data_IF_832038163841
#
_entry.id   IF_832038163841
#
_cell.length_a   1.000
_cell.length_b   1.000
_cell.length_c   1.000
_cell.angle_alpha   90.00
_cell.angle_beta   90.00
_cell.angle_gamma   90.00
#
_symmetry.space_group_name_H-M   'P 1'
#
loop_
_entity.id
_entity.type
_entity.pdbx_description
1 polymer ?
#
# COMPACT_ATOMS: atom_id res chain seq x y z
N UNK A 1 8.83 -1.36 27.16
CA UNK A 1 8.65 0.36 26.38
C UNK A 1 8.62 0.37 25.13
N UNK A 2 9.73 0.39 24.69
CA UNK A 2 10.48 0.49 23.22
C UNK A 2 9.67 -0.36 21.86
N UNK A 3 9.08 -1.43 22.43
CA UNK A 3 7.97 -2.24 21.45
C UNK A 3 6.70 -1.54 21.37
N UNK A 4 5.93 -1.12 22.35
CA UNK A 4 4.76 -0.16 22.77
C UNK A 4 5.52 1.19 22.47
N UNK A 5 5.94 1.54 21.51
CA UNK A 5 6.01 3.23 21.00
C UNK A 5 6.06 2.58 19.87
N UNK A 6 6.61 1.53 19.22
CA UNK A 6 7.08 0.95 17.89
C UNK A 6 5.56 0.26 16.93
N UNK A 7 4.63 -0.25 18.33
CA UNK A 7 3.12 -0.38 17.85
C UNK A 7 2.35 0.38 17.74
N UNK A 8 2.60 1.41 18.80
CA UNK A 8 1.80 2.60 18.01
C UNK A 8 2.11 3.35 16.75
N UNK A 9 3.53 3.42 16.47
CA UNK A 9 3.96 3.60 15.42
C UNK A 9 3.17 3.15 14.13
N UNK A 10 3.19 2.34 14.15
CA UNK A 10 2.40 1.72 12.93
C UNK A 10 1.09 1.43 12.98
N UNK A 11 0.38 1.59 13.87
CA UNK A 11 -1.26 1.60 14.23
C UNK A 11 -1.63 2.94 13.50
N UNK A 12 -0.68 4.16 13.95
CA UNK A 12 -0.65 5.46 13.44
C UNK A 12 -0.96 5.63 11.71
N UNK A 13 0.28 5.09 11.61
CA UNK A 13 0.67 4.90 9.98
C UNK A 13 -0.40 3.50 9.62
N UNK A 14 -0.66 2.85 10.02
CA UNK A 14 -1.90 1.76 9.61
C UNK A 14 -3.31 2.69 9.54
N UNK A 15 -3.56 3.67 10.48
CA UNK A 15 -5.08 4.27 10.23
C UNK A 15 -4.93 5.24 9.05
N UNK A 16 -3.72 6.14 8.84
CA UNK A 16 -3.40 7.02 8.05
C UNK A 16 -3.60 6.46 6.32
N UNK A 17 -2.94 5.15 6.05
CA UNK A 17 -3.04 4.19 5.37
C UNK A 17 -4.31 3.86 4.92
N UNK A 18 -4.84 3.48 5.48
CA UNK A 18 -6.29 2.94 5.32
C UNK A 18 -7.18 3.99 5.11
N UNK A 19 -7.27 5.39 5.80
CA UNK A 19 -7.78 6.63 5.40
C UNK A 19 -7.34 7.05 4.17
N UNK A 20 -6.37 7.11 3.88
CA UNK A 20 -5.78 7.60 2.41
C UNK A 20 -6.41 6.82 1.34
N UNK A 21 -6.19 5.33 1.18
CA UNK A 21 -6.55 4.64 0.48
C UNK A 21 -8.04 4.81 0.38
N UNK A 22 -9.22 4.46 1.12
CA UNK A 22 -10.51 4.47 1.39
C UNK A 22 -10.78 5.88 0.51
N UNK A 23 -10.44 7.45 0.96
CA UNK A 23 -10.94 8.39 0.28
C UNK A 23 -10.39 8.76 -1.06
N UNK A 24 -9.28 7.90 -1.55
CA UNK A 24 -8.86 7.54 -3.07
C UNK A 24 -9.94 6.89 -3.56
N UNK A 25 -10.24 5.94 -2.75
CA UNK A 25 -11.42 4.75 -3.59
C UNK A 25 -12.94 5.54 -3.73
N UNK A 26 -13.73 6.16 -2.90
CA UNK A 26 -14.47 7.06 -2.33
C UNK A 26 -14.91 8.39 -3.78
N UNK A 27 -13.45 8.74 -3.74
CA UNK A 27 -13.14 9.97 -4.58
C UNK A 27 -13.46 9.21 -6.24
N UNK A 28 -12.97 7.68 -6.51
CA UNK A 28 -12.69 7.31 -7.66
C UNK A 28 -14.16 6.65 -7.96
N UNK A 29 -14.59 5.61 -7.13
CA UNK A 29 -15.79 5.05 -7.65
C UNK A 29 -16.94 5.32 -6.47
N UNK A 30 -16.81 5.87 -6.06
CA UNK A 30 -17.85 6.70 -5.18
C UNK A 30 -18.65 5.79 -3.86
N UNK A 31 -17.41 4.47 -3.76
CA UNK A 31 -18.10 3.61 -2.46
C UNK A 31 -16.53 2.93 -2.23
N UNK A 32 -16.03 2.80 -1.10
CA UNK A 32 -15.27 1.88 -0.64
C UNK A 32 -15.45 0.79 0.24
N UNK A 33 -15.09 -0.65 0.24
CA UNK A 33 -15.52 -1.52 1.15
C UNK A 33 -14.48 -1.73 2.46
N UNK A 34 -14.94 -2.03 3.71
CA UNK A 34 -13.62 -1.74 5.01
C UNK A 34 -12.98 -2.19 4.46
N UNK A 35 -13.11 -3.49 3.90
CA UNK A 35 -11.99 -4.62 4.12
C UNK A 35 -11.00 -4.28 3.12
N UNK A 36 -11.15 -2.96 2.18
CA UNK A 36 -9.89 -2.47 1.01
C UNK A 36 -9.49 -1.37 1.70
N UNK A 37 -9.90 -0.87 2.58
CA UNK A 37 -9.57 -0.07 3.45
C UNK A 37 -8.44 -0.75 4.69
N UNK A 38 -8.71 -1.84 5.21
CA UNK A 38 -7.73 -2.57 5.40
C UNK A 38 -6.43 -2.86 5.36
N UNK A 39 -6.77 -3.56 4.26
CA UNK A 39 -5.58 -3.68 3.15
C UNK A 39 -4.98 -2.45 2.60
N UNK A 40 -5.14 -1.51 2.13
CA UNK A 40 -4.49 -0.28 2.25
C UNK A 40 -3.81 0.22 3.53
N UNK A 41 -4.44 -0.11 4.57
CA UNK A 41 -3.40 -0.15 5.68
C UNK A 41 -2.35 -0.74 5.71
N UNK A 42 -2.52 -1.81 5.54
CA UNK A 42 -1.58 -3.22 5.40
C UNK A 42 -0.31 -3.19 4.17
N UNK A 43 -0.97 -2.46 3.32
CA UNK A 43 -0.14 -1.95 2.27
C UNK A 43 0.58 -1.04 2.37
N UNK A 44 0.15 -0.02 3.02
CA UNK A 44 1.16 1.44 3.21
C UNK A 44 2.11 1.03 4.77
N UNK A 45 1.82 0.48 5.05
CA UNK A 45 3.24 -0.25 6.62
C UNK A 45 3.88 -1.28 5.38
N UNK A 46 3.77 -1.98 4.72
CA UNK A 46 4.35 -3.13 3.82
C UNK A 46 5.39 -1.66 3.02
N UNK A 47 5.22 -1.16 2.42
CA UNK A 47 5.65 -0.17 1.61
C UNK A 47 6.23 0.64 2.38
N UNK A 48 5.90 1.13 3.90
CA UNK A 48 6.95 1.83 4.67
C UNK A 48 8.16 1.18 5.11
N UNK A 49 8.19 -0.30 5.15
CA UNK A 49 8.75 -1.10 5.79
C UNK A 49 9.80 -1.47 4.72
N UNK A 50 9.46 -0.78 3.47
CA UNK A 50 10.92 -1.19 2.34
C UNK A 50 11.85 -0.42 2.67
N UNK A 51 11.85 1.12 3.02
CA UNK A 51 12.47 2.19 3.48
C UNK A 51 13.92 1.25 4.68
N UNK A 52 13.18 0.48 5.92
CA UNK A 52 13.78 0.35 6.62
C UNK A 52 14.89 -1.01 6.37
N UNK A 53 14.64 -1.91 5.37
CA UNK A 53 15.64 -2.92 4.54
C UNK A 53 16.82 -2.39 3.73
N UNK A 54 15.95 -1.23 2.72
CA UNK A 54 17.10 -1.13 1.68
C UNK A 54 17.14 0.38 2.38
N UNK A 55 18.69 0.40 1.29
CA UNK A 55 19.26 2.19 1.84
C UNK A 55 19.24 3.06 1.22
N UNK A 56 18.77 4.31 1.62
CA UNK A 56 18.93 5.53 0.58
C UNK A 56 19.45 5.39 -0.07
N UNK A 57 20.73 4.98 -1.07
CA UNK A 57 20.94 4.98 -2.19
C UNK A 57 20.37 4.06 -2.77
N UNK A 58 19.14 3.22 -2.59
CA UNK A 58 18.37 2.35 -3.31
C UNK A 58 17.53 4.12 -4.24
N UNK A 59 17.48 3.34 -5.91
CA UNK A 59 16.64 4.32 -6.45
C UNK A 59 15.26 4.15 -5.78
N UNK A 60 14.23 5.69 -5.76
CA UNK A 60 12.98 5.33 -5.71
C UNK A 60 12.04 4.97 -6.28
N UNK A 61 12.27 4.53 -7.88
CA UNK A 61 11.62 3.58 -9.27
C UNK A 61 12.28 2.64 -8.59
N UNK A 62 12.97 2.24 -7.99
CA UNK A 62 13.40 0.32 -7.60
C UNK A 62 12.42 0.21 -6.43
N UNK A 63 11.91 1.21 -5.17
CA UNK A 63 11.45 1.00 -4.34
C UNK A 63 10.20 0.68 -4.92
N UNK A 64 9.50 1.53 -5.35
CA UNK A 64 8.06 2.09 -6.32
C UNK A 64 7.46 0.53 -6.76
N UNK A 65 8.92 -0.32 -7.54
CA UNK A 65 8.47 -1.39 -7.88
C UNK A 65 8.45 -2.41 -7.24
N UNK A 66 9.28 -2.42 -6.35
CA UNK A 66 8.85 -3.74 -4.97
C UNK A 66 7.97 -3.17 -4.53
N UNK A 67 7.39 -2.09 -4.28
CA UNK A 67 6.12 -1.89 -3.28
C UNK A 67 4.90 -2.11 -4.35
N UNK A 68 4.71 -2.10 -5.38
CA UNK A 68 3.56 -2.64 -6.93
C UNK A 68 3.27 -3.94 -6.67
N UNK A 69 4.82 -4.45 -6.80
CA UNK A 69 4.68 -5.91 -6.90
C UNK A 69 4.14 -6.33 -5.24
N UNK A 70 4.51 -5.94 -3.61
CA UNK A 70 3.70 -6.42 -2.75
C UNK A 70 2.57 -6.26 -2.96
N UNK A 71 2.03 -5.01 -3.25
CA UNK A 71 0.49 -4.53 -3.17
C UNK A 71 0.07 -6.02 -4.12
N UNK A 72 0.59 -5.68 -5.23
CA UNK A 72 -0.08 -7.15 -6.24
C UNK A 72 -0.60 -8.61 -5.56
N UNK A 73 0.29 -9.00 -4.80
CA UNK A 73 1.04 -9.60 -3.88
C UNK A 73 -0.17 -9.86 -2.94
N UNK A 74 -0.77 -8.58 -2.39
CA UNK A 74 -1.63 -8.96 -1.18
C UNK A 74 -3.08 -8.55 -1.77
N UNK A 75 -3.32 -7.45 -2.90
CA UNK A 75 -4.23 -7.71 -3.34
C UNK A 75 -4.96 -9.22 -3.76
N UNK A 76 -4.01 -9.78 -4.69
CA UNK A 76 -4.53 -11.45 -5.04
C UNK A 76 -4.51 -12.51 -3.96
N UNK A 77 -3.80 -12.45 -2.78
CA UNK A 77 -4.25 -13.01 -1.33
C UNK A 77 -5.36 -12.58 -0.76
N UNK A 78 -5.94 -11.13 -0.50
CA UNK A 78 -7.05 -10.99 0.04
C UNK A 78 -8.14 -11.27 -1.03
N UNK A 79 -8.09 -10.86 -2.74
CA UNK A 79 -9.16 -11.82 -3.49
C UNK A 79 -9.45 -12.58 -3.72
N UNK A 80 -8.47 -13.32 -3.29
CA UNK A 80 -8.60 -15.07 -2.99
C UNK A 80 -9.47 -15.47 -1.66
N UNK A 81 -9.34 -14.71 -0.43
CA UNK A 81 -9.62 -14.64 0.90
C UNK A 81 -11.04 -14.46 0.30
N UNK A 82 -11.52 -13.34 -0.01
CA UNK A 82 -12.81 -12.36 0.42
C UNK A 82 -13.94 -12.59 -1.10
N UNK A 83 -13.47 -13.06 -2.11
CA UNK A 83 -14.58 -13.00 -3.33
C UNK A 83 -14.19 -14.49 -3.71
N UNK A 84 -13.10 -15.02 -3.70
CA UNK A 84 -13.17 -16.79 -3.95
C UNK A 84 -14.29 -17.57 -2.44
N UNK A 85 -13.40 -17.42 -1.19
CA UNK A 85 -13.83 -18.48 -0.31
C UNK A 85 -14.85 -17.81 0.03
N UNK A 86 -14.42 -16.57 0.44
CA UNK A 86 -16.12 -15.54 1.06
C UNK A 86 -17.11 -15.15 0.26
N UNK A 87 -17.10 -15.22 -0.87
CA UNK A 87 -17.78 -15.02 -2.24
C UNK A 87 -18.61 -13.58 -2.19
N UNK A 88 -17.55 -12.52 -1.44
CA UNK A 88 -17.96 -11.40 -1.24
C UNK A 88 -18.51 -10.33 -2.67
N UNK A 89 -17.86 -10.84 -3.92
CA UNK A 89 -18.10 -10.30 -5.59
C UNK A 89 -17.65 -8.87 -4.91
N UNK A 90 -16.37 -8.44 -4.47
CA UNK A 90 -15.90 -6.96 -4.44
C UNK A 90 -14.70 -6.73 -5.31
N UNK A 91 -14.41 -5.62 -5.82
CA UNK A 91 -13.22 -4.98 -6.84
C UNK A 91 -13.00 -6.27 -7.65
N UNK A 92 -14.13 -6.54 -8.39
CA UNK A 92 -13.72 -7.48 -9.99
C UNK A 92 -13.18 -6.82 -11.09
N UNK A 93 -11.56 -7.79 -11.27
CA UNK A 93 -11.12 -7.52 -12.12
C UNK A 93 -11.27 -8.21 -13.98
N UNK A 94 -11.95 -9.50 -13.29
CA UNK A 94 -12.52 -10.19 -14.57
C UNK A 94 -12.62 -9.46 -16.04
N UNK A 95 -12.77 -8.28 -16.30
CA UNK A 95 -13.24 -7.72 -17.78
C UNK A 95 -11.94 -7.34 -17.82
N UNK A 96 -10.60 -6.80 -16.94
CA UNK A 96 -9.50 -6.52 -17.43
C UNK A 96 -8.55 -7.22 -18.20
N UNK A 97 -8.00 -6.34 -18.63
CA UNK A 97 -6.85 -7.27 -19.63
C UNK A 97 -5.99 -7.49 -18.82
N UNK A 98 -5.64 -9.15 -19.31
CA UNK A 98 -4.20 -9.69 -18.14
C UNK A 98 -4.30 -9.44 -16.80
N UNK A 99 -5.70 -9.71 -16.20
CA UNK A 99 -6.21 -10.26 -15.00
C UNK A 99 -5.64 -11.68 -14.85
N UNK A 100 -5.23 -11.75 -13.19
CA UNK A 100 -5.62 -13.09 -13.00
C UNK A 100 -6.58 -13.17 -11.94
N UNK A 101 -7.55 -14.63 -11.88
CA UNK A 101 -8.31 -15.17 -11.62
C UNK A 101 -9.57 -13.93 -11.23
N UNK A 102 -9.62 -12.84 -12.04
CA UNK A 102 -10.29 -11.12 -11.50
C UNK A 102 -10.04 -10.83 -10.03
N UNK A 103 -8.77 -11.10 -9.91
CA UNK A 103 -8.34 -10.85 -8.40
C UNK A 103 -7.41 -9.30 -8.43
N UNK A 104 -6.61 -9.83 -9.57
CA UNK A 104 -5.48 -8.36 -9.65
C UNK A 104 -5.32 -8.51 -11.46
N UNK A 105 -5.05 -7.44 -12.14
CA UNK A 105 -4.83 -7.37 -13.26
C UNK A 105 -3.57 -6.02 -13.42
N UNK A 106 -2.55 -6.01 -14.95
CA UNK A 106 -1.61 -5.41 -14.91
C UNK A 106 -1.95 -4.47 -15.10
N UNK A 107 -2.60 -3.67 -15.25
CA UNK A 107 -2.83 -2.08 -15.61
C UNK A 107 -3.23 -1.63 -14.02
N UNK A 108 -3.78 -2.47 -13.15
CA UNK A 108 -3.87 -1.56 -11.36
C UNK A 108 -2.10 -2.19 -11.12
N UNK A 109 -1.72 -3.13 -11.31
CA UNK A 109 -0.59 -3.65 -10.97
C UNK A 109 0.70 -2.10 -11.41
N UNK A 110 0.38 -1.19 -12.39
CA UNK A 110 1.07 -0.41 -12.85
C UNK A 110 1.08 0.85 -12.15
N UNK A 111 -0.90 0.96 -11.74
CA UNK A 111 -1.46 1.62 -11.26
C UNK A 111 -0.65 2.25 -9.29
N UNK A 112 -0.37 1.19 -8.79
CA UNK A 112 0.09 0.42 -7.51
C UNK A 112 1.81 1.13 -7.50
N UNK A 113 2.29 0.98 -9.12
CA UNK A 113 3.84 1.86 -8.73
C UNK A 113 3.30 2.95 -8.80
N UNK A 114 3.08 4.00 -9.14
CA UNK A 114 3.24 5.58 -8.96
C UNK A 114 2.13 5.80 -7.51
N UNK A 115 1.25 4.62 -6.99
CA UNK A 115 0.78 5.39 -5.40
C UNK A 115 2.26 4.71 -4.60
N UNK A 116 3.02 3.66 -4.62
CA UNK A 116 3.62 3.51 -4.22
C UNK A 116 4.66 4.63 -3.71
N UNK A 117 5.19 5.12 -4.90
CA UNK A 117 5.84 6.81 -5.05
C UNK A 117 4.95 7.22 -3.91
N UNK A 118 3.93 7.85 -4.10
CA UNK A 118 3.21 8.62 -2.77
C UNK A 118 3.34 7.76 -1.34
N UNK A 119 3.15 6.78 -1.34
CA UNK A 119 2.88 5.82 -0.55
C UNK A 119 4.28 5.88 0.65
N UNK A 120 5.52 5.98 -0.14
CA UNK A 120 6.95 6.05 0.70
C UNK A 120 7.20 7.52 0.91
N UNK A 121 6.65 8.76 -0.22
CA UNK A 121 6.99 10.10 0.54
C UNK A 121 6.11 10.14 1.57
N UNK A 122 4.90 10.06 1.51
CA UNK A 122 4.15 10.17 2.90
C UNK A 122 4.30 9.62 4.29
N UNK A 123 4.74 8.05 3.94
CA UNK A 123 5.56 7.21 4.97
C UNK A 123 6.65 8.18 5.97
N UNK A 124 7.75 7.97 4.81
CA UNK A 124 8.66 8.83 5.58
C UNK A 124 8.14 10.00 5.86
N UNK A 125 7.77 11.15 5.60
CA UNK A 125 7.47 12.42 6.24
C UNK A 125 6.52 12.58 7.52
N UNK A 126 5.63 11.01 7.31
CA UNK A 126 4.67 11.20 8.66
C UNK A 126 6.27 10.66 9.58
N UNK A 127 6.66 9.62 9.53
CA UNK A 127 7.96 9.52 10.14
C UNK A 127 8.80 10.67 11.20
N UNK A 128 9.19 11.28 10.22
CA UNK A 128 10.22 12.34 10.04
C UNK A 128 9.42 13.73 11.05
N UNK A 129 7.54 14.08 10.81
CA UNK A 129 7.08 15.00 11.50
C UNK A 129 6.70 14.35 13.01
N UNK A 130 6.21 13.11 12.92
CA UNK A 130 5.67 12.62 14.51
C UNK A 130 6.60 11.60 15.18
N UNK A 131 7.10 11.24 14.63
CA UNK A 131 8.27 10.36 14.99
C UNK A 131 9.81 10.88 15.46
N UNK A 132 9.97 11.67 14.51
CA UNK A 132 11.20 12.54 14.71
C UNK A 132 12.25 11.43 13.98
N UNK A 133 12.46 10.55 13.00
CA UNK A 133 13.27 10.03 12.45
C UNK A 133 13.42 10.75 11.96
N UNK A 134 14.65 10.29 10.62
CA UNK A 134 15.76 10.78 9.57
C UNK A 134 15.04 11.80 8.87
N UNK A 135 15.45 12.54 8.44
CA UNK A 135 14.45 13.54 7.42
C UNK A 135 15.13 12.86 5.73
N UNK A 136 13.76 12.93 5.03
CA UNK A 136 13.94 12.27 4.15
C UNK A 136 14.79 12.22 3.18
N UNK A 137 15.51 11.73 2.57
CA UNK A 137 16.20 12.31 1.42
C UNK A 137 16.37 11.15 -0.11
N UNK A 138 16.07 11.41 -1.33
CA UNK A 138 15.43 10.74 -2.09
C UNK A 138 16.53 10.81 -3.23
N UNK A 139 16.67 9.32 -3.84
CA UNK A 139 17.78 9.49 -4.79
C UNK A 139 16.25 8.54 -5.98
N UNK A 140 16.61 10.12 -7.45
CA UNK A 140 15.79 9.58 -8.40
C UNK A 140 16.39 9.04 -9.15
N UNK A 141 17.43 8.46 -9.33
CA UNK A 141 18.26 7.87 -10.50
C UNK A 141 19.10 7.19 -10.00
#
# INVERSE_FOLDING_TARGET
MKSITQLFKHLILFLVGSGAYYFIEVLWDGNSHWTMALLGGICFIAIGLINEFLSWDTSMWIQALIGSVIVTILEFIFGCVLNIWLKLGIWDYSQMPLNIFGQVCLVFSMFWFFLSILAILLDDYLRYWLFGEEEPHYKLI
#
